data_IF_896399046296
#
_entry.id   IF_896399046296
#
_cell.length_a   1.000
_cell.length_b   1.000
_cell.length_c   1.000
_cell.angle_alpha   90.00
_cell.angle_beta   90.00
_cell.angle_gamma   90.00
#
_symmetry.space_group_name_H-M   'P 1'
#
loop_
_entity.id
_entity.type
_entity.pdbx_description
1 polymer ?
#
# COMPACT_ATOMS: atom_id res chain seq x y z
N UNK A 1 8.95 -11.95 -37.18
CA UNK A 1 9.74 -12.04 -35.69
C UNK A 1 8.03 -12.47 -35.03
N UNK A 2 8.60 -13.86 -33.94
CA UNK A 2 6.71 -14.34 -33.52
C UNK A 2 6.01 -13.17 -33.04
N UNK A 3 4.95 -12.63 -33.45
CA UNK A 3 4.24 -12.24 -32.63
C UNK A 3 3.83 -11.99 -30.86
N UNK A 4 4.33 -13.47 -30.79
CA UNK A 4 3.56 -14.00 -29.34
C UNK A 4 4.86 -13.06 -28.51
N UNK A 5 6.48 -13.62 -28.49
CA UNK A 5 7.57 -13.32 -27.71
C UNK A 5 7.01 -11.22 -27.50
N UNK A 6 6.73 -10.72 -28.67
CA UNK A 6 6.42 -9.42 -27.65
C UNK A 6 5.78 -8.79 -27.22
N UNK A 7 4.54 -9.67 -26.86
CA UNK A 7 3.54 -9.13 -26.03
C UNK A 7 3.83 -9.51 -24.68
N UNK A 8 4.37 -10.30 -24.43
CA UNK A 8 5.21 -10.86 -23.45
C UNK A 8 6.40 -10.07 -23.05
N UNK A 9 7.34 -9.97 -23.67
CA UNK A 9 8.01 -8.85 -23.75
C UNK A 9 7.57 -7.03 -23.00
N UNK A 10 6.56 -6.80 -23.64
CA UNK A 10 5.95 -5.87 -23.38
C UNK A 10 5.35 -5.36 -22.19
N UNK A 11 4.54 -7.41 -21.63
CA UNK A 11 3.46 -7.44 -20.65
C UNK A 11 4.88 -7.36 -18.75
N UNK A 12 5.97 -8.29 -19.15
CA UNK A 12 6.91 -7.81 -18.35
C UNK A 12 7.80 -6.74 -18.40
N UNK A 13 7.76 -5.94 -19.30
CA UNK A 13 8.69 -4.62 -18.78
C UNK A 13 7.49 -3.70 -18.18
N UNK A 14 6.62 -3.35 -19.09
CA UNK A 14 5.83 -2.95 -17.86
C UNK A 14 5.38 -3.06 -16.41
N UNK A 15 5.67 -4.44 -16.46
CA UNK A 15 5.53 -5.11 -14.93
C UNK A 15 6.34 -4.31 -14.13
N UNK A 16 7.52 -4.66 -14.61
CA UNK A 16 9.06 -4.14 -13.82
C UNK A 16 8.91 -2.46 -14.08
N UNK A 17 8.58 -1.80 -14.95
CA UNK A 17 8.57 -0.76 -14.83
C UNK A 17 7.43 0.10 -13.45
N UNK A 18 6.28 -0.50 -13.30
CA UNK A 18 5.32 -0.34 -12.29
C UNK A 18 6.43 -0.51 -10.76
N UNK A 19 7.18 -1.70 -10.76
CA UNK A 19 7.57 -1.99 -9.30
C UNK A 19 8.54 -0.52 -8.96
N UNK A 20 9.39 -0.92 -10.55
CA UNK A 20 10.99 0.32 -10.24
C UNK A 20 10.42 1.39 -10.07
N UNK A 21 9.17 2.31 -10.40
CA UNK A 21 8.61 3.48 -10.57
C UNK A 21 8.08 3.44 -8.71
N UNK A 22 7.28 2.63 -8.37
CA UNK A 22 6.45 2.12 -6.93
C UNK A 22 7.69 2.33 -5.92
N UNK A 23 8.98 1.49 -5.94
CA UNK A 23 10.31 1.46 -5.44
C UNK A 23 10.75 3.15 -4.98
N UNK A 24 10.97 3.19 -6.60
CA UNK A 24 11.48 4.78 -6.46
C UNK A 24 10.92 5.49 -5.28
N UNK A 25 9.43 5.87 -5.98
CA UNK A 25 8.57 6.97 -5.22
C UNK A 25 8.44 6.63 -3.46
N UNK A 26 8.64 5.05 -3.13
CA UNK A 26 8.77 4.69 -2.06
C UNK A 26 10.39 5.50 -1.06
N UNK A 27 11.17 5.71 -1.93
CA UNK A 27 12.66 6.21 -1.33
C UNK A 27 12.65 7.86 -1.45
N UNK A 28 11.67 8.16 -2.55
CA UNK A 28 12.07 10.11 -2.52
C UNK A 28 10.73 10.59 -2.29
N UNK A 29 9.70 10.14 -1.68
CA UNK A 29 8.56 11.09 -0.73
C UNK A 29 9.41 10.67 0.46
N UNK A 30 9.31 12.10 0.96
CA UNK A 30 8.99 12.20 2.45
C UNK A 30 8.42 11.55 3.35
N UNK A 31 8.84 10.55 4.09
CA UNK A 31 7.78 9.78 5.11
C UNK A 31 7.66 10.55 6.48
N UNK A 32 6.42 10.64 5.94
CA UNK A 32 5.48 11.55 7.18
C UNK A 32 5.68 10.28 8.41
N UNK A 33 6.43 11.36 9.53
CA UNK A 33 6.46 9.99 10.99
C UNK A 33 4.84 10.38 11.68
N UNK A 34 3.91 11.29 10.91
CA UNK A 34 2.62 11.76 11.34
C UNK A 34 1.64 11.34 10.51
N UNK A 35 0.83 10.39 10.70
CA UNK A 35 -0.64 10.32 9.85
C UNK A 35 -1.68 11.33 10.55
N UNK A 36 -1.92 12.73 9.96
CA UNK A 36 -2.40 13.70 10.08
C UNK A 36 -4.23 13.27 9.77
N UNK A 37 -4.42 12.61 9.04
CA UNK A 37 -5.94 11.83 8.94
C UNK A 37 -6.20 10.73 9.72
N UNK A 38 -5.48 9.74 10.58
CA UNK A 38 -5.32 8.58 11.49
C UNK A 38 -5.46 9.09 12.81
N UNK A 39 -4.53 10.32 13.25
CA UNK A 39 -3.90 10.91 14.18
C UNK A 39 -3.21 9.88 14.94
N UNK A 40 -2.54 8.96 14.36
CA UNK A 40 -1.37 7.84 14.88
C UNK A 40 -0.19 8.21 14.38
N UNK A 41 0.65 7.73 15.42
CA UNK A 41 2.45 7.72 15.08
C UNK A 41 2.64 6.73 14.03
N UNK A 42 2.92 7.19 12.92
CA UNK A 42 3.37 5.71 11.74
C UNK A 42 4.69 5.23 12.44
N UNK A 43 4.40 3.94 12.40
CA UNK A 43 5.57 2.91 12.72
C UNK A 43 6.87 3.15 11.95
N UNK A 44 7.75 3.21 13.08
CA UNK A 44 9.19 3.48 13.28
C UNK A 44 9.82 2.42 12.51
N UNK A 45 10.96 2.22 11.65
CA UNK A 45 11.50 1.34 11.26
C UNK A 45 11.98 0.48 12.54
N UNK A 46 12.13 -1.00 12.27
CA UNK A 46 11.51 -1.25 13.42
C UNK A 46 13.24 -2.16 13.23
N UNK A 47 14.04 -2.23 14.60
CA UNK A 47 15.12 -3.01 14.99
C UNK A 47 15.52 -4.03 14.35
N UNK A 48 16.92 -4.29 13.87
CA UNK A 48 16.61 -5.36 13.27
C UNK A 48 17.54 -6.14 15.15
N UNK A 49 16.94 -7.42 15.10
CA UNK A 49 17.59 -8.29 16.79
C UNK A 49 16.59 -9.83 15.72
N UNK A 50 18.16 -10.56 15.70
CA UNK A 50 17.88 -11.97 15.59
C UNK A 50 16.99 -12.66 16.73
N UNK A 51 16.85 -12.59 18.03
CA UNK A 51 15.65 -12.35 18.77
C UNK A 51 14.64 -12.94 18.13
N UNK A 52 13.70 -11.29 17.29
CA UNK A 52 12.78 -11.13 16.26
C UNK A 52 12.71 -11.59 15.33
N UNK A 53 13.84 -11.86 14.59
CA UNK A 53 14.02 -12.83 13.30
C UNK A 53 13.71 -13.87 13.28
N UNK A 54 13.98 -14.86 14.40
CA UNK A 54 13.44 -16.22 14.73
C UNK A 54 11.95 -16.29 15.51
N UNK A 55 11.58 -15.51 15.84
CA UNK A 55 10.55 -15.17 16.51
C UNK A 55 9.22 -14.70 15.23
N UNK A 56 9.40 -14.27 14.35
CA UNK A 56 8.59 -13.85 13.14
C UNK A 56 7.87 -12.29 13.41
N UNK A 57 8.35 -11.66 14.73
CA UNK A 57 7.77 -10.89 14.83
C UNK A 57 8.68 -9.62 13.72
N UNK A 58 9.63 -10.00 14.07
CA UNK A 58 10.53 -8.36 12.68
C UNK A 58 9.51 -8.95 11.61
N UNK A 59 9.47 -9.43 10.65
CA UNK A 59 8.55 -9.41 9.68
C UNK A 59 7.39 -8.94 9.65
N UNK A 60 6.21 -9.48 10.19
CA UNK A 60 5.39 -8.90 10.60
C UNK A 60 5.49 -7.09 10.89
N UNK A 61 6.34 -6.88 11.74
CA UNK A 61 7.01 -5.40 12.26
C UNK A 61 7.26 -4.83 10.42
N UNK A 62 8.39 -5.09 9.84
CA UNK A 62 8.53 -5.08 8.29
C UNK A 62 7.29 -4.52 7.73
N UNK A 63 6.45 -5.54 7.42
CA UNK A 63 5.16 -5.53 6.56
C UNK A 63 4.50 -4.43 7.30
N UNK A 64 3.96 -4.26 8.30
CA UNK A 64 3.09 -3.64 8.63
C UNK A 64 4.21 -1.47 8.38
N UNK A 65 5.12 -1.70 8.55
CA UNK A 65 5.99 -0.69 7.74
C UNK A 65 5.70 -0.14 6.67
N UNK A 66 6.12 -0.82 5.84
CA UNK A 66 5.87 -0.93 4.49
C UNK A 66 4.55 -0.42 3.97
N UNK A 67 3.55 -1.37 4.92
CA UNK A 67 1.79 -0.56 4.60
C UNK A 67 1.49 0.51 4.83
N UNK A 68 2.48 0.89 6.05
CA UNK A 68 1.81 2.68 6.31
C UNK A 68 2.45 3.37 5.91
N UNK A 69 4.09 3.29 5.09
CA UNK A 69 4.83 4.26 4.88
C UNK A 69 4.45 4.22 3.02
N UNK A 70 3.18 3.18 2.23
CA UNK A 70 3.53 3.39 0.79
C UNK A 70 2.66 4.28 0.55
N UNK A 71 4.08 4.74 -0.77
CA UNK A 71 3.31 5.99 -1.75
C UNK A 71 2.17 6.31 -2.09
N UNK A 72 1.28 7.35 -1.76
CA UNK A 72 0.16 7.35 -1.77
C UNK A 72 -1.19 6.58 -1.49
N UNK A 73 -0.71 6.02 0.11
CA UNK A 73 -1.51 4.71 0.52
C UNK A 73 -2.89 5.33 0.37
N UNK A 74 -3.62 6.48 1.27
CA UNK A 74 -4.43 7.09 0.72
C UNK A 74 -5.50 6.96 0.36
N UNK A 75 -5.07 7.65 -1.28
CA UNK A 75 -5.52 7.41 -2.49
C UNK A 75 -5.73 5.86 -2.86
N UNK A 76 -4.99 4.93 -2.77
CA UNK A 76 -5.28 3.35 -3.07
C UNK A 76 -6.50 3.43 -2.03
N UNK A 77 -6.52 3.44 -0.75
CA UNK A 77 -7.82 3.18 -0.41
C UNK A 77 -9.07 3.71 -0.53
N UNK A 78 -8.98 5.33 -0.97
CA UNK A 78 -10.49 5.43 -1.40
C UNK A 78 -10.48 5.52 -2.65
N UNK A 79 -9.63 4.71 -3.12
CA UNK A 79 -10.18 3.91 -4.83
C UNK A 79 -10.40 2.74 -4.79
N UNK A 80 -10.01 1.67 -3.32
CA UNK A 80 -10.40 0.36 -3.34
C UNK A 80 -11.95 0.93 -2.48
N UNK A 81 -12.04 1.94 -1.73
CA UNK A 81 -13.45 2.11 -1.04
C UNK A 81 -14.30 2.51 -1.79
N UNK A 82 -14.12 3.33 -3.02
CA UNK A 82 -14.79 3.33 -4.08
C UNK A 82 -15.42 2.29 -5.12
N UNK A 83 -14.41 1.56 -5.15
CA UNK A 83 -14.68 0.29 -6.39
C UNK A 83 -15.75 -0.76 -5.47
N UNK A 84 -15.54 -0.85 -4.41
CA UNK A 84 -16.01 -1.70 -3.32
C UNK A 84 -17.52 -1.58 -3.56
N UNK A 85 -17.44 0.49 -3.05
CA UNK A 85 -19.05 0.90 -2.96
C UNK A 85 -19.59 0.60 -4.00
N UNK A 86 -19.13 0.49 -5.42
CA UNK A 86 -19.45 1.18 -6.98
C UNK A 86 -19.97 -0.42 -6.82
N UNK A 87 -19.22 -1.38 -6.50
CA UNK A 87 -19.64 -3.25 -6.73
C UNK A 87 -21.07 -3.65 -5.79
N UNK A 88 -21.40 -2.77 -4.65
CA UNK A 88 -22.86 -2.64 -4.09
C UNK A 88 -22.02 -3.88 -3.27
N UNK A 89 -21.46 -4.46 -3.05
CA UNK A 89 -20.85 -6.15 -1.77
C UNK A 89 -20.46 -5.46 -0.37
N UNK A 90 -21.39 -5.29 0.18
CA UNK A 90 -21.16 -4.75 1.64
C UNK A 90 -20.56 -6.48 2.38
N UNK A 91 -19.20 -6.24 2.11
CA UNK A 91 -18.78 -7.51 3.36
C UNK A 91 -19.02 -6.79 4.65
N UNK A 92 -19.43 -7.60 5.55
CA UNK A 92 -20.36 -7.46 6.75
C UNK A 92 -19.20 -6.97 8.21
N UNK A 93 -18.12 -6.58 7.69
CA UNK A 93 -16.85 -5.99 8.52
C UNK A 93 -16.69 -4.43 7.93
N UNK A 94 -17.30 -4.07 7.21
CA UNK A 94 -17.30 -2.46 6.70
C UNK A 94 -17.99 -1.75 7.99
N UNK A 95 -16.80 -0.63 8.66
CA UNK A 95 -17.57 0.31 9.42
C UNK A 95 -18.45 0.94 8.90
N UNK A 96 -19.56 1.47 9.34
CA UNK A 96 -20.69 2.58 9.19
C UNK A 96 -19.68 4.10 8.73
N UNK A 97 -19.69 3.98 7.69
CA UNK A 97 -18.76 5.55 6.76
C UNK A 97 -20.43 6.65 6.66
N UNK A 98 -19.94 7.50 7.81
CA UNK A 98 -21.34 8.93 8.11
C UNK A 98 -20.60 10.03 7.02
N UNK A 99 -21.23 9.52 5.75
CA UNK A 99 -21.05 10.99 4.51
C UNK A 99 -21.36 12.04 5.08
N UNK A 100 -21.14 13.18 6.21
CA UNK A 100 -21.51 14.36 6.41
C UNK A 100 -21.16 15.27 5.35
N UNK A 101 -22.57 15.35 4.55
CA UNK A 101 -22.94 15.93 3.61
C UNK A 101 -22.90 17.59 3.94
N UNK A 102 -21.57 18.15 4.16
CA UNK A 102 -21.54 19.30 4.28
C UNK A 102 -21.71 20.30 3.10
N UNK A 103 -23.05 20.60 3.10
CA UNK A 103 -23.39 21.41 2.05
C UNK A 103 -22.83 23.20 1.83
#
# INVERSE_FOLDING_TARGET
MKKGNIFEIIHIGCMIGIVIVGFTLFILLPKNHISENEKRQLTILPTFSAENFLNKSYSKQVDLYVNDTFPFREQFIALNSFYNNAKGIRSGTEEIQIYNIQK
#
